data_IF_759267085259
#
_entry.id   IF_759267085259
#
_cell.length_a   1.000
_cell.length_b   1.000
_cell.length_c   1.000
_cell.angle_alpha   90.00
_cell.angle_beta   90.00
_cell.angle_gamma   90.00
#
_symmetry.space_group_name_H-M   'P 1'
#
loop_
_entity.id
_entity.type
_entity.pdbx_description
1 polymer ?
#
# COMPACT_ATOMS: atom_id res chain seq x y z
N UNK A 1 5.12 -4.31 -37.94
CA UNK A 1 3.94 -4.99 -38.48
C UNK A 1 4.33 -6.54 -37.84
N UNK A 2 5.14 -7.11 -37.58
CA UNK A 2 5.58 -8.23 -37.28
C UNK A 2 5.20 -8.44 -35.56
N UNK A 3 5.47 -7.58 -35.12
CA UNK A 3 5.49 -7.44 -33.42
C UNK A 3 3.58 -7.36 -33.41
N UNK A 4 3.38 -6.69 -33.95
CA UNK A 4 2.10 -6.45 -33.84
C UNK A 4 0.93 -7.43 -33.95
N UNK A 5 1.38 -8.68 -34.81
CA UNK A 5 0.89 -9.46 -35.81
C UNK A 5 1.12 -10.69 -34.87
N UNK A 6 1.91 -10.40 -34.35
CA UNK A 6 2.72 -11.75 -33.35
C UNK A 6 1.60 -11.61 -31.74
N UNK A 7 1.49 -10.12 -31.31
CA UNK A 7 0.75 -9.41 -29.94
C UNK A 7 -0.41 -10.49 -30.56
N UNK A 8 -1.28 -10.60 -31.67
CA UNK A 8 -2.51 -10.83 -31.83
C UNK A 8 -2.75 -12.57 -31.79
N UNK A 9 -1.88 -13.13 -31.85
CA UNK A 9 -1.72 -14.77 -31.90
C UNK A 9 -1.40 -14.67 -30.22
N UNK A 10 -1.31 -14.45 -29.49
CA UNK A 10 -0.63 -14.67 -27.74
C UNK A 10 -2.80 -13.92 -27.18
N UNK A 11 -3.47 -13.02 -28.03
CA UNK A 11 -4.66 -12.52 -27.58
C UNK A 11 -5.72 -13.89 -28.13
N UNK A 12 -5.73 -14.12 -29.19
CA UNK A 12 -7.04 -15.09 -29.66
C UNK A 12 -7.54 -16.17 -28.76
N UNK A 13 -6.29 -16.89 -27.82
CA UNK A 13 -6.62 -17.90 -26.66
C UNK A 13 -7.18 -17.17 -25.31
N UNK A 14 -6.97 -16.02 -24.92
CA UNK A 14 -7.77 -15.17 -24.04
C UNK A 14 -9.33 -15.14 -23.94
N UNK A 15 -10.03 -15.27 -25.43
CA UNK A 15 -11.08 -15.52 -25.11
C UNK A 15 -11.99 -16.76 -24.55
N UNK A 16 -11.09 -17.83 -24.56
CA UNK A 16 -11.78 -18.81 -24.43
C UNK A 16 -11.78 -18.93 -22.47
N UNK A 17 -10.44 -18.45 -21.98
CA UNK A 17 -10.33 -18.25 -20.86
C UNK A 17 -11.53 -17.07 -19.84
N UNK A 18 -11.52 -16.05 -20.70
CA UNK A 18 -13.36 -15.68 -19.93
C UNK A 18 -14.34 -16.29 -20.13
N UNK A 19 -14.70 -17.47 -21.32
CA UNK A 19 -16.15 -18.66 -21.18
C UNK A 19 -15.43 -19.38 -20.07
N UNK A 20 -14.27 -19.82 -19.72
CA UNK A 20 -14.09 -20.36 -18.52
C UNK A 20 -14.49 -20.02 -17.15
N UNK A 21 -13.78 -18.76 -17.05
CA UNK A 21 -14.31 -17.78 -15.99
C UNK A 21 -15.60 -17.19 -15.82
N UNK A 22 -16.27 -17.07 -16.74
CA UNK A 22 -17.86 -16.93 -16.88
C UNK A 22 -18.49 -19.00 -16.21
N UNK A 23 -17.69 -19.41 -16.95
CA UNK A 23 -18.53 -20.83 -16.39
C UNK A 23 -18.01 -21.10 -15.36
N UNK A 24 -16.80 -21.10 -14.64
CA UNK A 24 -16.55 -20.67 -13.02
C UNK A 24 -17.98 -19.74 -12.39
N UNK A 25 -17.47 -18.44 -12.84
CA UNK A 25 -18.70 -17.62 -11.84
C UNK A 25 -20.06 -17.77 -11.87
N UNK A 26 -20.91 -18.99 -12.71
CA UNK A 26 -21.92 -19.23 -12.71
C UNK A 26 -22.29 -20.72 -11.56
N UNK A 27 -21.10 -20.86 -10.76
CA UNK A 27 -21.14 -22.29 -9.49
C UNK A 27 -20.97 -21.45 -8.22
N UNK A 28 -20.30 -20.55 -7.74
CA UNK A 28 -19.87 -19.89 -6.73
C UNK A 28 -18.54 -21.02 -6.16
N UNK A 29 -17.87 -21.15 -7.11
CA UNK A 29 -16.08 -21.86 -6.93
C UNK A 29 -15.41 -20.72 -6.39
N UNK A 30 -14.51 -21.00 -5.29
CA UNK A 30 -13.23 -20.48 -5.39
C UNK A 30 -12.61 -20.72 -6.45
N UNK A 31 -12.07 -19.66 -7.08
CA UNK A 31 -11.19 -19.37 -7.98
C UNK A 31 -9.73 -20.07 -8.05
N UNK A 32 -9.54 -21.25 -7.39
CA UNK A 32 -8.54 -22.22 -7.32
C UNK A 32 -8.36 -23.32 -8.32
N UNK A 33 -7.58 -23.24 -9.25
CA UNK A 33 -7.27 -24.58 -9.98
C UNK A 33 -6.52 -24.41 -11.04
N UNK A 34 -6.51 -25.09 -12.57
CA UNK A 34 -5.73 -25.15 -13.78
C UNK A 34 -5.80 -23.94 -14.30
N UNK A 35 -7.24 -23.44 -14.48
CA UNK A 35 -7.52 -22.30 -15.12
C UNK A 35 -7.31 -20.82 -14.81
N UNK A 36 -7.63 -20.39 -13.70
CA UNK A 36 -6.73 -19.77 -12.52
C UNK A 36 -5.17 -19.49 -12.86
N UNK A 37 -4.74 -20.34 -12.43
CA UNK A 37 -3.12 -20.36 -12.85
C UNK A 37 -2.36 -19.76 -14.20
N UNK A 38 -3.58 -20.49 -15.23
CA UNK A 38 -3.03 -20.15 -16.30
C UNK A 38 -3.67 -18.58 -17.21
N UNK A 39 -4.70 -18.22 -16.28
CA UNK A 39 -4.89 -16.93 -16.30
C UNK A 39 -4.26 -15.77 -15.92
N UNK A 40 -3.26 -16.06 -14.85
CA UNK A 40 -2.29 -15.05 -13.92
C UNK A 40 -0.89 -15.47 -14.85
N UNK A 41 -0.68 -16.65 -15.02
CA UNK A 41 0.12 -16.84 -16.06
C UNK A 41 0.28 -15.94 -17.37
N UNK A 42 -0.80 -15.78 -18.19
CA UNK A 42 -1.03 -15.02 -19.27
C UNK A 42 -1.09 -13.38 -18.36
N UNK A 43 -1.30 -13.13 -17.94
CA UNK A 43 -1.16 -11.58 -16.58
C UNK A 43 0.13 -11.47 -16.92
N UNK A 44 1.17 -12.59 -16.56
CA UNK A 44 2.79 -12.11 -16.26
C UNK A 44 3.23 -11.65 -16.97
N UNK A 45 2.72 -12.64 -18.33
CA UNK A 45 3.64 -13.01 -19.70
C UNK A 45 3.25 -11.44 -20.70
N UNK A 46 1.93 -10.93 -19.98
CA UNK A 46 1.66 -9.69 -20.91
C UNK A 46 2.41 -8.61 -20.06
N UNK A 47 2.40 -8.54 -18.52
CA UNK A 47 2.66 -7.59 -18.13
C UNK A 47 4.83 -8.00 -18.78
N UNK A 48 5.41 -8.44 -18.46
CA UNK A 48 6.40 -8.76 -19.24
C UNK A 48 7.03 -8.35 -20.80
N UNK A 49 6.18 -9.12 -21.63
CA UNK A 49 5.83 -8.15 -22.40
C UNK A 49 5.71 -6.70 -22.99
N UNK A 50 4.71 -6.17 -22.06
CA UNK A 50 4.56 -4.65 -21.84
C UNK A 50 5.73 -3.86 -21.14
N UNK A 51 6.40 -4.58 -20.02
CA UNK A 51 7.59 -3.97 -19.64
C UNK A 51 9.19 -3.68 -20.82
N UNK A 52 8.69 -4.82 -21.55
CA UNK A 52 10.26 -5.51 -22.32
C UNK A 52 9.90 -3.67 -23.59
N UNK A 53 9.04 -3.21 -24.22
CA UNK A 53 8.94 -2.18 -24.58
C UNK A 53 10.02 -1.03 -24.46
N UNK A 54 10.48 -0.60 -25.32
CA UNK A 54 11.24 0.46 -24.97
C UNK A 54 11.52 1.69 -24.12
N UNK A 55 10.80 2.39 -24.65
CA UNK A 55 10.01 4.14 -23.54
C UNK A 55 8.62 3.50 -23.61
N UNK A 56 8.16 4.28 -22.60
CA UNK A 56 6.79 4.39 -22.12
C UNK A 56 6.21 4.86 -23.51
N UNK A 57 6.49 5.95 -24.22
CA UNK A 57 6.05 6.43 -25.90
C UNK A 57 5.66 4.65 -26.52
N UNK A 58 6.72 3.82 -26.78
CA UNK A 58 6.40 2.51 -27.54
C UNK A 58 5.22 1.83 -26.67
N UNK A 59 5.17 2.10 -25.09
CA UNK A 59 4.40 0.92 -24.81
C UNK A 59 2.73 2.07 -25.28
N UNK A 60 2.79 3.21 -24.84
CA UNK A 60 1.64 3.60 -25.27
C UNK A 60 1.00 3.83 -26.81
N UNK A 61 2.48 4.04 -27.60
CA UNK A 61 1.82 3.46 -29.31
C UNK A 61 1.58 2.19 -29.67
N UNK A 62 1.92 1.27 -28.96
CA UNK A 62 1.24 -0.23 -28.91
C UNK A 62 -0.26 -0.46 -27.99
N UNK A 63 -0.15 0.68 -27.02
CA UNK A 63 -2.05 0.66 -26.47
C UNK A 63 -2.66 0.91 -27.52
N UNK A 64 -2.14 2.41 -28.44
CA UNK A 64 -3.47 2.81 -29.11
C UNK A 64 -3.12 2.30 -30.53
N UNK A 65 -2.60 0.91 -30.84
CA UNK A 65 -2.55 0.20 -31.97
C UNK A 65 -3.76 -1.28 -31.70
N UNK A 66 -3.32 -1.46 -30.04
CA UNK A 66 -4.09 -2.26 -29.87
C UNK A 66 -5.60 -2.01 -29.63
N UNK A 67 -6.04 -0.59 -28.93
CA UNK A 67 -6.97 -0.07 -28.80
C UNK A 67 -8.11 0.09 -30.26
N UNK A 68 -7.38 0.40 -31.42
CA UNK A 68 -7.59 0.58 -32.65
C UNK A 68 -8.52 -0.66 -33.36
N UNK A 69 -7.64 -1.56 -33.28
CA UNK A 69 -7.88 -2.97 -33.33
C UNK A 69 -9.00 -3.65 -32.89
N UNK A 70 -9.16 -3.40 -31.25
CA UNK A 70 -9.90 -4.25 -30.42
C UNK A 70 -11.87 -3.39 -31.35
N UNK A 71 -11.62 -1.98 -31.53
CA UNK A 71 -12.57 -1.21 -32.34
C UNK A 71 -12.90 -1.70 -32.86
N UNK A 72 -12.14 -1.65 -34.44
CA UNK A 72 -12.47 -2.61 -35.65
C UNK A 72 -12.75 -3.95 -35.50
N UNK A 73 -12.95 -4.44 -34.35
CA UNK A 73 -13.28 -6.21 -34.72
C UNK A 73 -14.46 -6.11 -33.90
N UNK A 74 -15.30 -5.29 -33.47
CA UNK A 74 -16.47 -4.77 -32.50
C UNK A 74 -16.92 -6.03 -31.75
N UNK A 75 -15.26 -5.82 -31.04
CA UNK A 75 -15.37 -6.66 -29.71
C UNK A 75 -15.37 -5.28 -28.68
N UNK A 76 -16.64 -5.40 -27.67
CA UNK A 76 -16.79 -4.61 -26.47
C UNK A 76 -15.45 -3.53 -26.49
N UNK A 77 -16.29 -2.42 -25.26
CA UNK A 77 -15.51 -1.08 -24.76
C UNK A 77 -14.36 -1.21 -25.02
N UNK A 78 -14.19 0.23 -25.39
CA UNK A 78 -12.57 0.25 -25.50
C UNK A 78 -11.88 0.63 -24.79
N UNK A 79 -10.49 0.08 -25.11
CA UNK A 79 -9.22 -0.01 -24.26
C UNK A 79 -8.85 1.28 -23.49
N UNK A 80 -9.14 2.23 -24.31
CA UNK A 80 -9.06 3.77 -23.25
C UNK A 80 -9.98 4.64 -23.83
N UNK A 81 -10.90 5.36 -22.70
CA UNK A 81 -11.49 5.93 -23.09
C UNK A 81 -10.90 7.36 -22.91
N UNK A 82 -11.27 8.31 -23.62
CA UNK A 82 -10.57 9.80 -23.19
C UNK A 82 -11.46 10.37 -22.09
N UNK A 83 -10.63 11.23 -21.48
CA UNK A 83 -11.86 12.79 -20.96
C UNK A 83 -12.32 12.86 -21.58
N UNK A 84 -13.76 13.25 -21.71
CA UNK A 84 -14.92 14.51 -22.07
C UNK A 84 -13.95 15.67 -22.00
N UNK A 85 -14.62 16.52 -23.08
CA UNK A 85 -14.28 18.15 -23.01
C UNK A 85 -15.02 19.00 -22.89
N UNK A 86 -15.09 19.97 -22.46
CA UNK A 86 -15.87 21.08 -21.80
C UNK A 86 -17.19 21.31 -22.85
N UNK A 87 -16.92 21.43 -24.57
CA UNK A 87 -17.20 21.32 -25.51
C UNK A 87 -18.61 20.26 -25.77
N UNK A 88 -18.28 19.10 -25.28
CA UNK A 88 -18.92 17.47 -25.19
C UNK A 88 -19.51 17.72 -24.74
N UNK A 89 -19.59 17.93 -22.96
CA UNK A 89 -20.51 18.06 -21.86
C UNK A 89 -21.56 19.08 -22.05
N UNK A 90 -21.40 20.32 -23.07
CA UNK A 90 -22.16 21.36 -23.45
C UNK A 90 -23.15 20.74 -24.81
N UNK A 91 -22.47 19.60 -25.37
CA UNK A 91 -23.65 19.24 -26.58
C UNK A 91 -24.12 17.40 -25.62
N UNK A 92 -24.02 17.42 -24.58
CA UNK A 92 -25.31 16.50 -23.92
C UNK A 92 -24.27 14.67 -23.17
N UNK A 93 -23.07 15.08 -23.72
CA UNK A 93 -22.08 13.93 -23.54
C UNK A 93 -22.06 14.20 -22.10
N UNK A 94 -22.06 12.62 -21.40
CA UNK A 94 -21.66 12.63 -20.06
C UNK A 94 -20.26 13.13 -19.68
N UNK A 95 -20.33 13.80 -18.47
CA UNK A 95 -19.10 14.59 -17.90
C UNK A 95 -18.53 13.25 -17.16
N UNK A 96 -17.04 12.60 -17.23
CA UNK A 96 -16.41 11.71 -17.35
C UNK A 96 -14.89 12.10 -16.36
N UNK A 97 -15.01 13.64 -16.23
CA UNK A 97 -13.99 14.46 -15.89
C UNK A 97 -13.43 14.20 -14.50
N UNK A 98 -12.64 14.11 -13.38
CA UNK A 98 -13.10 13.78 -12.05
C UNK A 98 -13.15 14.65 -11.62
N UNK A 99 -14.31 14.78 -10.74
CA UNK A 99 -15.00 14.99 -9.64
C UNK A 99 -15.34 16.64 -10.07
N UNK A 100 -15.31 16.96 -11.59
CA UNK A 100 -15.92 18.35 -11.83
C UNK A 100 -17.13 18.60 -11.74
N UNK A 101 -17.31 19.79 -11.49
CA UNK A 101 -18.43 20.62 -10.84
C UNK A 101 -19.54 19.60 -9.75
N UNK A 102 -18.65 18.85 -9.09
CA UNK A 102 -19.63 18.06 -7.96
C UNK A 102 -20.60 16.86 -8.70
N UNK A 103 -20.44 16.61 -9.87
CA UNK A 103 -21.11 15.76 -10.59
C UNK A 103 -20.30 15.18 -12.24
N UNK A 104 -20.03 13.97 -11.71
CA UNK A 104 -19.49 13.30 -12.61
C UNK A 104 -19.59 11.54 -13.12
N UNK A 105 -19.23 10.93 -13.78
CA UNK A 105 -19.02 9.46 -14.12
C UNK A 105 -17.42 8.89 -13.48
N UNK A 106 -16.79 9.85 -13.35
CA UNK A 106 -15.47 9.42 -12.46
C UNK A 106 -15.30 10.45 -11.23
N UNK A 107 -14.68 9.92 -10.31
CA UNK A 107 -14.26 10.29 -8.77
C UNK A 107 -13.48 9.68 -8.16
N UNK A 108 -12.46 10.88 -7.91
CA UNK A 108 -11.16 10.46 -7.12
C UNK A 108 -11.92 10.80 -5.69
N UNK A 109 -11.40 9.43 -4.84
CA UNK A 109 -11.83 9.12 -3.23
C UNK A 109 -10.63 10.12 -2.47
N UNK A 110 -10.56 10.66 -1.22
CA UNK A 110 -9.92 10.59 -0.63
C UNK A 110 -8.87 9.93 0.12
N UNK A 111 -8.57 8.64 -0.75
CA UNK A 111 -7.82 7.48 -0.41
C UNK A 111 -7.13 7.41 -1.86
N UNK A 112 -6.90 8.42 -3.10
CA UNK A 112 -6.60 9.04 -4.09
C UNK A 112 -6.76 8.09 -4.90
N UNK A 113 -7.51 7.07 -4.94
CA UNK A 113 -7.94 6.00 -6.21
C UNK A 113 -9.28 6.95 -7.02
N UNK A 114 -9.00 6.49 -8.17
CA UNK A 114 -10.27 7.05 -9.00
C UNK A 114 -11.49 5.41 -8.83
N UNK A 115 -12.61 5.83 -9.20
CA UNK A 115 -13.68 5.30 -9.31
C UNK A 115 -14.49 5.44 -10.22
N UNK A 116 -15.16 4.85 -11.17
CA UNK A 116 -15.85 5.33 -12.67
C UNK A 116 -17.26 4.50 -12.45
N UNK A 117 -18.22 5.41 -12.48
CA UNK A 117 -20.06 4.84 -12.62
C UNK A 117 -20.52 4.97 -13.76
N UNK A 118 -21.24 4.00 -14.49
CA UNK A 118 -22.11 4.30 -15.60
C UNK A 118 -22.52 5.66 -15.98
N UNK A 119 -23.25 6.04 -14.75
CA UNK A 119 -24.20 6.88 -15.27
C UNK A 119 -23.44 8.12 -14.03
N UNK A 120 -23.26 9.73 -15.07
CA UNK A 120 -23.11 10.78 -13.75
C UNK A 120 -23.22 10.87 -12.64
N UNK A 121 -22.84 10.86 -11.89
CA UNK A 121 -23.37 10.64 -9.94
C UNK A 121 -23.01 12.00 -9.67
N UNK A 122 -23.22 12.89 -8.34
CA UNK A 122 -23.03 13.58 -7.50
C UNK A 122 -21.72 13.51 -6.46
N UNK A 123 -20.66 13.93 -6.29
CA UNK A 123 -19.50 14.08 -5.31
C UNK A 123 -20.03 14.14 -4.05
N UNK A 124 -20.04 12.82 -3.55
CA UNK A 124 -19.94 12.62 -2.62
C UNK A 124 -19.40 13.03 -1.24
N UNK A 125 -19.15 12.92 0.06
CA UNK A 125 -18.38 12.96 1.12
C UNK A 125 -16.96 12.83 0.69
N UNK A 126 -16.92 11.58 0.57
CA UNK A 126 -15.93 10.77 0.32
C UNK A 126 -14.93 11.16 -1.42
N UNK A 127 -15.58 11.86 -1.93
CA UNK A 127 -14.64 12.26 -3.12
C UNK A 127 -13.61 13.73 -2.35
N UNK A 128 -12.63 14.02 -3.29
CA UNK A 128 -11.71 14.92 -2.67
C UNK A 128 -12.49 16.33 -3.21
N UNK A 129 -13.32 16.26 -3.87
CA UNK A 129 -14.30 17.45 -4.56
C UNK A 129 -15.54 17.46 -3.37
N UNK A 130 -15.76 16.75 -2.44
CA UNK A 130 -16.75 16.28 -2.11
C UNK A 130 -17.42 17.72 -1.46
N UNK A 131 -19.22 17.36 -1.45
CA UNK A 131 -20.07 18.23 -0.44
C UNK A 131 -20.57 16.93 0.34
N UNK A 132 -21.53 17.95 1.15
CA UNK A 132 -21.83 16.89 2.17
C UNK A 132 -23.81 16.22 1.70
N UNK A 133 -23.69 16.18 0.14
CA UNK A 133 -25.05 16.22 0.08
C UNK A 133 -25.12 14.80 -0.96
N UNK A 134 -23.67 14.61 -1.52
CA UNK A 134 -23.85 13.22 -2.56
C UNK A 134 -23.56 11.75 -1.93
N UNK A 135 -23.94 10.75 -2.41
CA UNK A 135 -23.99 9.34 -1.52
C UNK A 135 -22.54 8.95 -0.92
N UNK A 136 -22.08 8.45 -0.01
CA UNK A 136 -21.23 7.93 0.17
C UNK A 136 -20.07 7.11 -0.75
N UNK A 137 -19.27 7.08 -1.14
CA UNK A 137 -18.47 6.48 -2.16
C UNK A 137 -17.11 5.82 -1.26
N UNK A 138 -17.18 4.09 -1.56
CA UNK A 138 -16.05 3.68 -0.80
C UNK A 138 -15.48 2.77 -2.07
N UNK A 139 -14.31 2.82 -1.79
CA UNK A 139 -13.09 2.46 -2.25
C UNK A 139 -12.79 0.89 -2.64
N UNK A 140 -13.27 0.11 -3.56
CA UNK A 140 -13.16 -1.19 -3.92
C UNK A 140 -11.54 -1.58 -3.49
N UNK A 141 -10.74 -1.04 -3.87
CA UNK A 141 -9.35 -1.51 -3.32
C UNK A 141 -8.76 -1.46 -2.21
N UNK A 142 -9.48 -0.15 -1.66
CA UNK A 142 -9.08 -0.06 -0.17
C UNK A 142 -9.85 -1.61 0.42
N UNK A 143 -11.18 -1.75 -0.06
CA UNK A 143 -11.91 -3.18 0.50
C UNK A 143 -11.13 -4.30 0.48
N UNK A 144 -10.94 -5.05 -0.72
CA UNK A 144 -9.87 -5.73 -1.75
C UNK A 144 -8.73 -5.56 -0.52
N UNK A 145 -7.66 -5.19 -0.59
CA UNK A 145 -6.78 -4.73 0.54
C UNK A 145 -7.09 -5.04 2.20
N UNK A 146 -8.12 -4.59 2.73
CA UNK A 146 -8.56 -5.01 4.00
C UNK A 146 -8.76 -6.70 4.31
N UNK A 147 -9.38 -6.92 3.21
CA UNK A 147 -9.68 -8.01 3.00
C UNK A 147 -8.66 -9.68 2.71
N UNK A 148 -7.91 -8.94 1.90
CA UNK A 148 -6.19 -9.81 1.55
C UNK A 148 -5.52 -10.05 2.27
N UNK A 149 -5.29 -8.92 3.41
CA UNK A 149 -4.38 -9.00 4.45
C UNK A 149 -4.33 -10.14 5.30
N UNK A 150 -5.80 -10.93 5.81
CA UNK A 150 -6.00 -11.77 6.80
C UNK A 150 -5.01 -13.55 6.18
N UNK A 151 -4.82 -13.63 4.71
CA UNK A 151 -4.49 -14.34 3.84
C UNK A 151 -2.97 -14.19 3.91
N UNK A 152 -2.12 -14.11 4.27
CA UNK A 152 -0.66 -13.18 4.20
C UNK A 152 -0.05 -12.82 2.91
N UNK A 153 -1.35 -12.31 1.93
CA UNK A 153 -1.00 -11.81 0.72
C UNK A 153 -1.10 -10.53 0.65
N UNK A 154 0.29 -9.72 1.40
CA UNK A 154 0.88 -8.39 1.36
C UNK A 154 1.10 -8.19 0.05
N UNK A 155 -0.04 -7.48 -0.41
CA UNK A 155 0.05 -6.84 -1.92
C UNK A 155 0.28 -5.40 -1.77
N UNK A 156 1.84 -5.53 -1.62
CA UNK A 156 2.99 -4.38 -1.26
C UNK A 156 2.19 -2.87 -2.18
N UNK A 157 2.04 -2.81 -4.28
CA UNK A 157 1.34 -2.07 -4.83
C UNK A 157 0.43 -1.72 -5.04
N UNK A 158 -0.52 -0.77 -4.85
CA UNK A 158 -1.69 -0.61 -5.31
C UNK A 158 -2.27 -1.14 -6.85
N UNK A 159 -1.30 -1.32 -7.55
CA UNK A 159 -2.43 -2.13 -8.78
C UNK A 159 -1.47 -3.65 -8.35
N UNK A 160 -1.23 -4.43 -7.48
CA UNK A 160 -1.21 -5.90 -7.03
C UNK A 160 -2.39 -5.87 -6.61
N UNK A 161 -3.38 -4.62 -6.16
CA UNK A 161 -5.18 -5.20 -5.97
C UNK A 161 -5.93 -4.82 -6.73
N UNK A 162 -5.37 -4.69 -8.10
CA UNK A 162 -5.83 -5.02 -9.74
C UNK A 162 -6.06 -6.38 -9.93
N UNK A 163 -5.14 -7.21 -9.06
CA UNK A 163 -5.69 -9.11 -9.25
C UNK A 163 -7.03 -9.13 -8.91
N UNK A 164 -7.51 -9.91 -9.86
CA UNK A 164 -9.23 -10.40 -8.83
C UNK A 164 -8.66 -11.13 -7.39
N UNK A 165 -9.56 -10.47 -6.48
CA UNK A 165 -9.06 -10.59 -5.21
C UNK A 165 -9.43 -12.42 -5.15
N UNK A 166 -8.49 -13.37 -4.14
CA UNK A 166 -9.02 -14.66 -4.26
C UNK A 166 -10.08 -14.67 -3.57
N UNK A 167 -11.22 -13.94 -3.41
CA UNK A 167 -12.08 -14.07 -2.88
C UNK A 167 -13.20 -13.42 -3.13
N UNK A 168 -14.42 -14.29 -3.20
CA UNK A 168 -15.75 -13.78 -3.19
C UNK A 168 -16.53 -12.75 -4.21
N UNK A 169 -16.22 -13.01 -5.59
CA UNK A 169 -16.28 -12.45 -6.68
C UNK A 169 -18.32 -12.04 -6.38
N UNK A 170 -19.43 -12.80 -5.52
CA UNK A 170 -20.43 -12.39 -5.62
C UNK A 170 -20.36 -10.91 -4.58
N UNK A 171 -19.50 -11.03 -3.77
CA UNK A 171 -19.33 -9.63 -2.81
C UNK A 171 -18.70 -8.30 -3.98
N UNK A 172 -17.66 -8.74 -4.78
CA UNK A 172 -17.03 -7.92 -5.19
C UNK A 172 -18.23 -7.10 -6.21
N UNK A 173 -19.36 -8.16 -6.86
CA UNK A 173 -19.93 -7.57 -7.78
C UNK A 173 -20.81 -6.81 -7.19
N UNK A 174 -21.49 -6.90 -5.59
CA UNK A 174 -22.05 -6.36 -5.03
C UNK A 174 -21.39 -4.80 -4.37
N UNK A 175 -20.24 -5.28 -4.27
CA UNK A 175 -19.35 -3.74 -4.20
C UNK A 175 -19.40 -3.03 -4.99
N UNK A 176 -19.08 -2.97 -6.19
CA UNK A 176 -19.00 -2.43 -7.65
C UNK A 176 -20.21 -1.72 -7.74
N UNK A 177 -21.77 -2.72 -7.72
CA UNK A 177 -22.81 -1.84 -7.77
C UNK A 177 -23.27 -0.49 -6.90
N UNK A 178 -22.26 -0.55 -5.59
CA UNK A 178 -22.52 0.13 -4.37
C UNK A 178 -21.33 1.42 -4.57
N UNK A 179 -20.49 0.99 -5.08
CA UNK A 179 -19.25 1.98 -4.60
C UNK A 179 -18.28 2.07 -5.72
N UNK A 180 -18.76 2.03 -7.29
CA UNK A 180 -18.16 2.28 -8.15
C UNK A 180 -17.08 1.14 -8.78
N UNK A 181 -16.83 1.36 -10.00
CA UNK A 181 -15.51 0.32 -10.66
C UNK A 181 -14.20 1.34 -10.72
N UNK A 182 -13.41 0.03 -10.27
CA UNK A 182 -11.79 1.11 -10.06
C UNK A 182 -11.21 1.62 -11.38
N UNK A 183 -10.62 2.80 -11.48
CA UNK A 183 -9.93 3.13 -12.77
C UNK A 183 -8.90 3.96 -12.81
N UNK A 184 -8.48 3.20 -13.69
CA UNK A 184 -6.73 4.11 -13.94
C UNK A 184 -7.15 5.01 -14.73
N UNK A 185 -6.39 6.18 -14.44
CA UNK A 185 -6.07 7.64 -14.70
C UNK A 185 -4.70 7.38 -15.67
N UNK A 186 -4.53 7.29 -16.52
CA UNK A 186 -3.06 7.38 -17.43
C UNK A 186 -2.49 9.27 -17.14
N UNK A 187 -1.11 9.79 -17.18
CA UNK A 187 -0.69 11.00 -17.64
C UNK A 187 -0.79 11.56 -18.36
N UNK A 188 -1.69 10.77 -19.60
CA UNK A 188 -2.17 11.58 -21.03
C UNK A 188 -3.91 12.27 -20.59
N UNK A 189 -4.46 11.76 -19.63
CA UNK A 189 -5.87 12.06 -19.42
C UNK A 189 -6.80 10.76 -20.12
N UNK A 190 -6.22 9.56 -20.47
CA UNK A 190 -7.26 8.52 -20.59
C UNK A 190 -7.14 7.64 -19.71
N UNK A 191 -8.68 7.06 -19.59
CA UNK A 191 -9.14 6.29 -18.79
C UNK A 191 -8.91 4.87 -18.63
N UNK A 192 -8.62 3.81 -17.91
CA UNK A 192 -8.44 2.49 -18.23
C UNK A 192 -9.17 1.71 -17.19
N UNK A 193 -10.33 0.86 -17.46
CA UNK A 193 -11.05 0.21 -16.54
C UNK A 193 -10.38 -0.87 -16.56
N UNK A 194 -9.81 -1.72 -15.32
CA UNK A 194 -9.05 -2.97 -15.27
C UNK A 194 -10.38 -3.97 -15.40
N UNK A 195 -11.24 -4.39 -16.07
CA UNK A 195 -12.53 -5.42 -16.77
C UNK A 195 -11.95 -6.80 -17.05
N UNK A 196 -10.91 -6.46 -17.41
CA UNK A 196 -10.07 -7.65 -18.23
C UNK A 196 -8.38 -8.05 -17.99
N UNK A 197 -7.80 -8.98 -17.76
CA UNK A 197 -6.06 -9.42 -17.66
C UNK A 197 -5.40 -8.52 -18.57
N UNK A 198 -5.88 -8.13 -19.59
CA UNK A 198 -4.93 -7.46 -20.82
C UNK A 198 -4.59 -6.44 -20.13
N UNK A 199 -5.91 -5.46 -19.79
CA UNK A 199 -5.74 -4.10 -18.69
C UNK A 199 -5.19 -4.05 -17.51
N UNK A 200 -5.52 -5.04 -16.94
CA UNK A 200 -4.47 -4.97 -15.54
C UNK A 200 -3.23 -5.42 -15.87
N UNK A 201 -2.70 -5.97 -16.70
CA UNK A 201 -1.63 -6.25 -17.50
C UNK A 201 -0.61 -4.93 -18.13
N UNK A 202 -1.21 -3.97 -18.29
CA UNK A 202 -1.26 -2.87 -18.41
C UNK A 202 -1.13 -1.71 -17.91
N UNK A 203 -1.94 -1.48 -16.95
CA UNK A 203 -1.92 -0.73 -15.68
C UNK A 203 -0.40 -1.34 -14.82
N UNK A 204 -0.70 -2.46 -14.86
CA UNK A 204 0.80 -2.71 -13.89
C UNK A 204 2.34 -2.24 -14.80
N UNK A 205 2.65 -2.73 -15.60
CA UNK A 205 3.22 -2.25 -16.68
C UNK A 205 3.67 -1.01 -16.61
N UNK A 206 3.29 0.23 -16.98
CA UNK A 206 2.76 0.91 -16.94
C UNK A 206 3.32 1.75 -15.58
N UNK A 207 2.49 1.74 -14.85
CA UNK A 207 3.05 1.66 -13.28
C UNK A 207 4.47 1.47 -12.86
N UNK A 208 5.14 -0.08 -12.95
CA UNK A 208 6.45 -0.19 -12.81
C UNK A 208 7.04 0.46 -13.46
N UNK A 209 6.90 0.89 -14.73
CA UNK A 209 7.89 1.71 -15.73
C UNK A 209 7.58 3.05 -15.32
N UNK A 210 6.93 3.86 -15.03
CA UNK A 210 6.79 4.90 -13.73
C UNK A 210 8.06 5.16 -12.77
N UNK A 211 7.46 4.22 -11.69
CA UNK A 211 8.24 3.83 -10.63
C UNK A 211 9.99 3.26 -10.54
N UNK A 212 10.58 2.94 -12.54
CA UNK A 212 11.75 3.02 -12.67
C UNK A 212 11.95 4.38 -12.77
N UNK A 213 11.41 4.85 -13.64
CA UNK A 213 11.57 6.23 -14.07
C UNK A 213 12.11 7.04 -12.85
N UNK A 214 10.99 7.45 -11.94
CA UNK A 214 11.13 7.54 -10.65
C UNK A 214 12.28 7.72 -10.11
N UNK A 215 13.01 6.25 -9.97
CA UNK A 215 13.78 5.44 -9.11
C UNK A 215 15.29 6.26 -9.87
N UNK A 216 15.02 6.41 -11.63
CA UNK A 216 16.66 7.06 -12.14
C UNK A 216 16.48 8.51 -11.83
N UNK A 217 15.20 9.35 -12.29
CA UNK A 217 14.89 10.80 -11.33
C UNK A 217 15.10 10.77 -10.31
N UNK A 218 15.77 10.43 -8.87
CA UNK A 218 15.92 10.29 -7.69
C UNK A 218 17.35 9.90 -7.64
N UNK A 219 17.86 9.48 -8.25
CA UNK A 219 19.70 8.90 -8.51
C UNK A 219 20.00 10.10 -8.94
N UNK A 220 19.67 10.51 -10.21
CA UNK A 220 20.06 11.59 -10.91
C UNK A 220 20.02 13.15 -9.83
N UNK A 221 18.75 13.34 -9.49
CA UNK A 221 18.64 14.63 -8.63
C UNK A 221 19.60 14.37 -7.24
N UNK A 222 20.14 12.94 -6.61
CA UNK A 222 20.85 12.92 -5.80
C UNK A 222 22.53 13.23 -6.14
N UNK A 223 22.71 12.68 -7.55
CA UNK A 223 24.04 12.95 -7.92
C UNK A 223 23.92 14.44 -8.14
N UNK A 224 23.26 15.40 -8.82
CA UNK A 224 23.04 16.64 -9.01
C UNK A 224 23.28 17.86 -7.41
N UNK A 225 22.83 17.32 -6.94
CA UNK A 225 22.45 18.34 -5.10
C UNK A 225 23.66 17.48 -5.02
N UNK A 226 24.88 16.57 -5.00
CA UNK A 226 26.06 16.35 -4.62
C UNK A 226 25.53 15.78 -3.34
N UNK A 227 24.97 15.04 -3.06
CA UNK A 227 24.58 13.79 -2.35
C UNK A 227 25.71 12.48 -2.23
N UNK A 228 25.82 12.07 -1.36
CA UNK A 228 26.70 10.83 -1.74
C UNK A 228 26.17 9.86 -1.91
N UNK A 229 26.69 8.46 -1.87
CA UNK A 229 25.78 7.36 -2.24
C UNK A 229 24.78 6.89 -1.45
N UNK A 230 24.89 6.89 0.34
CA UNK A 230 24.42 6.81 1.32
C UNK A 230 23.17 7.08 1.15
N UNK A 231 22.96 8.34 1.11
CA UNK A 231 22.05 8.92 1.16
C UNK A 231 21.12 8.52 -0.01
N UNK A 232 21.87 8.31 -0.72
CA UNK A 232 20.91 7.82 -2.60
C UNK A 232 20.45 6.44 -1.95
N UNK A 233 20.56 5.47 -1.48
CA UNK A 233 20.68 4.27 -1.53
C UNK A 233 19.38 4.03 -0.06
N UNK A 234 19.95 5.04 1.02
CA UNK A 234 18.77 5.29 1.70
C UNK A 234 17.41 5.98 1.11
N UNK A 235 17.46 6.83 0.22
CA UNK A 235 16.37 7.91 -0.67
C UNK A 235 15.92 6.78 -1.64
N UNK A 236 16.29 5.78 -2.24
CA UNK A 236 15.46 4.66 -3.06
C UNK A 236 15.04 3.03 -2.16
N UNK A 237 15.85 3.28 -0.70
CA UNK A 237 14.74 2.19 0.17
C UNK A 237 13.48 3.12 0.40
N UNK A 238 13.55 4.09 1.20
CA UNK A 238 12.78 5.30 1.67
C UNK A 238 11.63 5.19 0.69
N UNK A 239 11.89 5.48 -1.25
CA UNK A 239 10.74 5.65 -1.89
C UNK A 239 10.17 3.96 -2.14
N UNK A 240 10.82 3.03 -1.75
CA UNK A 240 10.04 1.76 -1.96
C UNK A 240 9.40 1.28 -1.09
N UNK A 241 9.49 1.90 0.37
CA UNK A 241 8.83 1.32 1.32
C UNK A 241 7.44 2.42 1.73
N UNK A 242 7.96 3.49 0.76
CA UNK A 242 6.23 4.48 0.39
C UNK A 242 5.33 4.27 -0.84
N UNK A 243 5.86 3.38 -1.70
CA UNK A 243 5.46 2.95 -2.42
C UNK A 243 4.68 1.48 -2.32
N UNK A 244 5.34 0.60 -1.32
CA UNK A 244 4.57 -0.25 -0.36
C UNK A 244 3.18 0.15 0.12
N UNK A 245 3.25 1.62 0.64
CA UNK A 245 1.95 2.34 1.14
C UNK A 245 1.73 3.67 0.88
N UNK A 246 1.62 3.17 -0.69
CA UNK A 246 1.09 4.73 -1.19
C UNK A 246 -0.86 4.85 -1.26
N UNK A 247 -1.76 3.49 -0.92
CA UNK A 247 -2.42 3.96 -0.25
C UNK A 247 -2.95 4.56 0.22
N UNK A 248 -2.23 4.41 1.76
CA UNK A 248 -2.41 5.44 2.80
C UNK A 248 -1.51 7.21 2.94
N UNK A 249 -1.73 7.27 1.69
CA UNK A 249 -1.23 8.74 1.26
C UNK A 249 -2.14 9.36 0.19
N UNK A 250 -3.16 8.72 0.26
CA UNK A 250 -4.11 9.75 -0.57
C UNK A 250 -4.45 9.70 -2.04
N UNK A 251 -3.36 8.99 -2.65
CA UNK A 251 -2.51 9.19 -4.12
C UNK A 251 -2.06 10.09 -4.15
N UNK A 252 -1.21 10.04 -3.32
CA UNK A 252 0.46 11.06 -3.67
C UNK A 252 1.41 10.69 -5.23
N UNK A 253 1.32 11.96 -5.71
CA UNK A 253 1.65 11.47 -7.30
C UNK A 253 3.72 11.37 -6.96
N UNK A 254 3.75 9.95 -7.91
CA UNK A 254 5.13 9.58 -7.60
C UNK A 254 6.39 10.23 -7.40
N UNK A 255 6.52 11.05 -8.21
CA UNK A 255 7.67 12.20 -8.15
C UNK A 255 7.51 12.85 -6.90
N UNK A 256 6.38 13.05 -6.12
CA UNK A 256 6.51 13.78 -4.89
C UNK A 256 6.95 12.82 -3.96
N UNK A 257 6.26 11.34 -3.75
CA UNK A 257 6.47 9.91 -3.22
C UNK A 257 8.52 10.45 -2.98
N UNK A 258 8.80 10.23 -4.54
CA UNK A 258 10.68 10.99 -4.55
C UNK A 258 11.32 12.03 -4.22
N UNK A 259 10.28 12.69 -4.24
CA UNK A 259 10.76 14.35 -3.58
C UNK A 259 10.88 14.13 -2.10
N UNK A 260 10.17 13.36 -1.33
CA UNK A 260 9.80 12.99 -0.04
C UNK A 260 11.27 12.52 0.43
N UNK A 261 11.57 11.23 -0.31
CA UNK A 261 11.94 10.31 -0.31
C UNK A 261 13.68 11.08 0.01
N UNK A 262 13.82 11.93 -0.75
CA UNK A 262 15.36 12.09 -0.78
C UNK A 262 15.20 13.29 0.20
N UNK A 263 14.12 13.97 0.58
CA UNK A 263 14.22 14.61 1.98
C UNK A 263 14.74 14.30 3.14
N UNK A 264 13.86 13.18 3.52
CA UNK A 264 14.31 12.59 4.51
C UNK A 264 15.20 11.89 4.71
N UNK A 265 15.85 10.96 3.59
CA UNK A 265 17.61 10.53 3.41
C UNK A 265 18.61 11.60 3.99
N UNK A 266 18.19 12.76 3.12
CA UNK A 266 19.15 14.02 3.97
C UNK A 266 19.26 14.37 5.04
N UNK A 267 18.01 14.16 5.77
CA UNK A 267 17.68 14.19 7.13
C UNK A 267 18.35 13.41 8.16
N UNK A 268 18.44 12.39 7.54
CA UNK A 268 18.52 11.03 8.30
C UNK A 268 20.53 11.06 8.29
N UNK A 269 20.62 11.10 7.38
CA UNK A 269 21.91 11.69 7.55
C UNK A 269 22.68 12.73 7.41
N UNK A 270 21.63 13.59 8.15
CA UNK A 270 22.13 14.88 8.51
C UNK A 270 23.13 15.89 7.67
N UNK A 271 22.81 15.93 6.44
CA UNK A 271 23.26 16.36 5.05
C UNK A 271 21.92 18.05 4.61
N UNK A 272 22.48 19.21 4.48
CA UNK A 272 21.63 20.15 4.55
C UNK A 272 20.36 19.59 3.74
N UNK A 273 19.21 19.61 2.99
CA UNK A 273 18.52 19.57 1.95
C UNK A 273 18.05 21.32 1.56
N UNK A 274 18.23 21.36 0.20
CA UNK A 274 17.50 22.70 -0.57
C UNK A 274 15.97 21.75 -1.58
N UNK A 275 14.55 22.06 -0.37
CA UNK A 275 13.77 21.37 -0.91
C UNK A 275 13.07 22.10 -2.66
N UNK A 276 13.88 23.27 -3.06
CA UNK A 276 13.54 23.85 -3.85
C UNK A 276 14.09 23.59 -5.18
N UNK A 277 15.50 23.69 -4.70
CA UNK A 277 16.43 22.83 -5.77
C UNK A 277 15.65 21.42 -5.92
N UNK A 278 14.82 20.43 -5.27
CA UNK A 278 14.78 19.27 -5.19
C UNK A 278 13.22 19.20 -6.31
N UNK A 279 12.41 20.64 -6.05
CA UNK A 279 11.34 20.37 -6.87
C UNK A 279 11.56 20.65 -8.33
N UNK A 280 12.22 21.34 -8.20
CA UNK A 280 13.15 21.94 -9.83
C UNK A 280 13.73 20.41 -10.40
N UNK A 281 14.47 19.69 -9.44
CA UNK A 281 15.29 18.54 -10.65
C UNK A 281 14.05 17.62 -10.26
N UNK A 282 12.80 17.36 -10.06
CA UNK A 282 11.47 16.28 -10.05
C UNK A 282 10.71 16.88 -11.32
N UNK A 283 10.98 18.23 -11.43
CA UNK A 283 9.55 18.70 -12.33
C UNK A 283 8.40 18.76 -11.37
N UNK A 284 8.44 18.76 -10.56
CA UNK A 284 7.47 19.22 -9.48
C UNK A 284 6.80 20.73 -9.26
N UNK A 285 6.20 21.19 -9.25
CA UNK A 285 5.33 22.30 -8.48
C UNK A 285 4.91 21.73 -7.15
N UNK A 286 5.72 22.85 -6.05
CA UNK A 286 5.91 22.93 -5.23
C UNK A 286 4.15 22.43 -4.18
N UNK A 287 3.42 21.93 -3.93
CA UNK A 287 2.17 21.54 -3.54
C UNK A 287 1.43 22.12 -2.32
N UNK A 288 0.44 23.27 -1.95
CA UNK A 288 0.21 23.32 -0.20
C UNK A 288 0.03 22.53 0.24
N UNK A 289 -0.59 21.15 -0.12
CA UNK A 289 -0.46 20.25 1.23
C UNK A 289 1.09 19.29 1.45
N UNK A 290 1.89 19.46 0.57
CA UNK A 290 3.35 18.50 0.97
C UNK A 290 3.82 18.86 2.56
N UNK A 291 3.61 19.73 2.98
CA UNK A 291 4.43 19.51 4.82
C UNK A 291 3.03 18.39 5.22
N UNK A 292 2.00 18.71 4.97
CA UNK A 292 1.13 17.20 5.51
C UNK A 292 1.57 15.85 4.84
N UNK A 293 1.78 15.53 3.75
CA UNK A 293 1.91 14.24 2.93
C UNK A 293 3.79 13.97 3.52
N UNK A 294 4.79 14.81 3.82
CA UNK A 294 6.05 14.86 4.06
C UNK A 294 5.90 14.26 5.61
N UNK A 295 5.05 14.83 6.44
CA UNK A 295 5.07 15.00 8.17
C UNK A 295 4.33 13.11 7.87
N UNK A 296 3.29 13.31 7.25
CA UNK A 296 2.42 11.35 7.20
C UNK A 296 3.54 10.17 6.49
N UNK A 297 4.49 11.35 5.82
CA UNK A 297 5.37 9.91 5.39
C UNK A 297 6.38 9.75 5.68
N UNK A 298 7.43 10.53 6.66
CA UNK A 298 8.11 10.76 7.92
C UNK A 298 7.48 9.36 8.79
N UNK A 299 6.54 9.71 9.26
CA UNK A 299 5.68 9.10 10.59
C UNK A 299 5.58 7.32 9.76
N UNK A 300 5.36 7.37 8.73
CA UNK A 300 5.17 6.01 8.26
C UNK A 300 6.23 4.91 7.94
N UNK A 301 7.18 5.78 7.63
CA UNK A 301 8.65 5.06 7.50
C UNK A 301 8.97 5.06 8.66
N UNK A 302 8.68 6.01 9.83
CA UNK A 302 9.71 5.56 11.11
C UNK A 302 8.61 3.75 11.69
N UNK A 303 7.19 4.08 11.22
CA UNK A 303 6.39 2.70 11.82
C UNK A 303 6.95 1.44 11.21
N UNK A 304 7.27 1.81 9.86
CA UNK A 304 7.38 0.51 9.38
C UNK A 304 8.90 -0.24 9.46
N UNK A 305 10.09 0.78 9.42
CA UNK A 305 11.68 0.94 10.30
C UNK A 305 11.68 0.19 11.71
N UNK A 306 10.88 0.58 12.24
CA UNK A 306 10.51 0.52 13.80
C UNK A 306 10.18 -1.48 14.42
N UNK A 307 8.45 -1.65 13.34
CA UNK A 307 8.41 -2.60 13.12
C UNK A 307 9.04 -4.10 12.74
N UNK A 308 9.74 -3.18 11.61
CA UNK A 308 11.07 -4.09 10.90
C UNK A 308 11.98 -5.12 11.97
N UNK A 309 12.32 -3.88 12.70
CA UNK A 309 13.40 -3.88 13.79
C UNK A 309 12.99 -4.37 15.30
N UNK A 310 11.55 -4.76 15.43
CA UNK A 310 11.22 -5.50 16.14
C UNK A 310 11.15 -6.90 15.82
N UNK A 311 10.12 -7.31 14.36
CA UNK A 311 9.85 -8.64 14.07
C UNK A 311 11.73 -9.08 13.83
N UNK A 312 12.71 -8.37 13.79
CA UNK A 312 14.09 -8.71 13.20
C UNK A 312 14.74 -9.29 14.90
N UNK A 313 14.03 -8.78 15.61
CA UNK A 313 15.16 -8.84 17.47
C UNK A 313 14.07 -10.27 17.78
N UNK A 314 12.27 -10.32 17.48
CA UNK A 314 12.01 -11.62 18.15
C UNK A 314 12.58 -12.70 17.76
N UNK A 315 12.72 -12.18 16.31
CA UNK A 315 13.19 -13.56 15.33
C UNK A 315 14.60 -14.23 15.70
N UNK A 316 15.37 -12.57 15.93
CA UNK A 316 16.81 -13.47 16.73
C UNK A 316 17.40 -13.09 17.72
N UNK A 317 16.29 -13.20 18.86
CA UNK A 317 16.41 -12.99 20.24
C UNK A 317 16.99 -14.51 20.42
N UNK A 318 18.17 -15.11 19.75
CA UNK A 318 18.69 -16.14 20.54
C UNK A 318 19.18 -16.16 21.93
N UNK A 319 19.33 -14.88 22.84
CA UNK A 319 19.72 -14.94 23.95
C UNK A 319 18.75 -15.16 24.85
N UNK A 320 17.37 -15.11 24.96
CA UNK A 320 16.61 -15.20 25.93
C UNK A 320 15.85 -16.77 25.46
N UNK A 321 16.15 -17.58 24.59
CA UNK A 321 15.94 -18.77 24.21
C UNK A 321 13.83 -18.88 24.50
N UNK A 322 13.70 -17.60 23.61
CA UNK A 322 12.14 -17.22 23.51
C UNK A 322 11.43 -18.52 22.97
N UNK A 323 10.40 -19.34 23.49
CA UNK A 323 9.41 -20.29 22.80
C UNK A 323 8.71 -19.83 22.03
N UNK A 324 8.48 -20.77 20.55
CA UNK A 324 7.39 -20.05 19.84
C UNK A 324 6.01 -19.72 19.95
N UNK A 325 5.33 -20.17 21.12
CA UNK A 325 4.19 -19.27 21.45
C UNK A 325 4.93 -17.88 22.42
N UNK A 326 5.70 -17.17 22.64
CA UNK A 326 5.61 -16.03 23.71
C UNK A 326 6.04 -14.90 22.40
N UNK A 327 6.80 -15.41 21.11
CA UNK A 327 6.95 -14.63 20.02
C UNK A 327 5.92 -13.39 19.77
N UNK A 328 4.85 -14.11 19.48
CA UNK A 328 4.06 -13.49 18.36
C UNK A 328 3.39 -12.44 19.71
N UNK A 329 2.87 -12.82 20.78
CA UNK A 329 2.15 -12.06 21.84
C UNK A 329 3.49 -10.74 22.19
N UNK A 330 4.31 -10.77 22.41
CA UNK A 330 5.54 -10.28 22.38
C UNK A 330 5.89 -9.57 21.29
N UNK A 331 5.75 -9.22 19.95
CA UNK A 331 5.56 -8.64 18.67
C UNK A 331 4.44 -8.09 18.40
N UNK A 332 3.33 -8.34 19.11
CA UNK A 332 2.06 -7.64 18.89
C UNK A 332 2.28 -6.46 19.94
N UNK A 333 2.77 -7.23 21.60
CA UNK A 333 2.79 -6.09 22.15
C UNK A 333 4.05 -4.66 22.33
N UNK A 334 4.81 -5.20 21.26
CA UNK A 334 5.65 -3.86 21.31
C UNK A 334 5.62 -3.08 20.25
N UNK A 335 4.61 -3.40 19.04
CA UNK A 335 4.59 -3.10 18.01
C UNK A 335 2.91 -1.88 18.91
N UNK A 336 2.16 -2.61 19.28
CA UNK A 336 1.02 -1.52 19.95
C UNK A 336 1.79 -0.56 20.94
N UNK A 337 2.63 -1.11 21.80
CA UNK A 337 3.56 0.66 22.29
C UNK A 337 3.83 1.42 21.94
N UNK A 338 4.60 0.93 20.38
CA UNK A 338 5.49 1.92 19.63
C UNK A 338 3.96 2.68 18.97
N UNK A 339 2.95 1.84 18.29
CA UNK A 339 2.43 3.07 18.01
C UNK A 339 0.88 3.86 18.76
N UNK A 340 1.23 3.64 19.94
CA UNK A 340 0.63 4.14 21.21
C UNK A 340 1.38 5.41 21.51
N UNK A 341 2.54 4.97 21.75
CA UNK A 341 3.84 6.61 21.95
C UNK A 341 3.28 7.62 20.46
N UNK A 342 3.24 7.07 19.52
CA UNK A 342 3.54 7.75 18.04
C UNK A 342 1.91 8.52 17.96
N UNK A 343 0.51 7.80 18.54
CA UNK A 343 -0.37 8.53 18.56
C UNK A 343 -1.28 9.36 19.17
N UNK A 344 -0.20 9.22 20.76
CA UNK A 344 -0.37 9.86 21.85
C UNK A 344 0.74 11.45 21.47
N UNK A 345 1.45 11.51 20.48
CA UNK A 345 2.68 12.51 20.41
C UNK A 345 3.72 12.31 21.85
N UNK A 346 3.92 11.27 22.13
CA UNK A 346 4.98 11.30 23.40
C UNK A 346 6.67 11.97 22.63
N UNK A 347 6.31 11.99 21.09
CA UNK A 347 7.86 12.00 21.20
C UNK A 347 7.25 13.48 20.01
N UNK A 348 8.25 14.25 19.93
CA UNK A 348 7.80 15.24 18.36
C UNK A 348 8.89 14.49 17.34
N UNK A 349 8.63 15.10 16.10
CA UNK A 349 8.49 14.44 14.82
C UNK A 349 10.55 14.65 15.05
N UNK A 350 11.05 15.79 15.87
CA UNK A 350 12.68 16.07 15.83
C UNK A 350 13.10 14.91 16.70
N UNK A 351 12.71 14.42 17.77
CA UNK A 351 13.01 13.57 18.74
C UNK A 351 12.41 12.05 17.71
N UNK A 352 11.84 11.85 17.20
CA UNK A 352 11.56 10.67 16.30
C UNK A 352 12.46 10.24 15.68
N UNK A 353 12.37 11.34 14.47
CA UNK A 353 13.85 11.30 14.00
C UNK A 353 15.55 10.86 14.76
N UNK A 354 15.52 11.33 15.47
CA UNK A 354 17.14 11.16 16.35
C UNK A 354 16.92 10.02 17.08
N UNK A 355 16.22 9.77 17.67
CA UNK A 355 15.90 8.72 18.76
C UNK A 355 14.62 7.13 18.34
N UNK A 356 14.32 6.83 17.06
CA UNK A 356 13.70 6.35 16.93
C UNK A 356 13.90 5.10 17.23
N UNK A 357 15.25 4.72 17.31
CA UNK A 357 16.16 3.56 17.06
C UNK A 357 16.12 3.30 19.46
N UNK A 358 16.44 3.85 19.52
CA UNK A 358 16.14 3.96 21.28
C UNK A 358 14.37 3.83 21.40
N UNK A 359 13.63 4.83 20.78
CA UNK A 359 12.15 4.51 21.24
C UNK A 359 11.45 3.14 21.20
N UNK A 360 12.02 2.30 20.00
CA UNK A 360 11.57 1.01 19.73
C UNK A 360 12.38 -0.14 20.35
N UNK A 361 13.86 0.29 20.69
CA UNK A 361 14.67 -0.34 21.74
C UNK A 361 13.20 -1.08 22.98
N UNK A 362 13.47 0.49 23.66
CA UNK A 362 12.58 0.91 25.04
C UNK A 362 11.06 -0.21 24.62
N UNK A 363 10.37 0.19 23.17
CA UNK A 363 9.13 -0.43 23.61
C UNK A 363 9.40 -2.01 23.53
N UNK A 364 10.31 -3.12 22.82
CA UNK A 364 10.66 -4.15 23.24
C UNK A 364 10.99 -4.64 24.31
N UNK A 365 11.87 -3.53 25.60
CA UNK A 365 12.31 -3.97 26.33
C UNK A 365 10.82 -3.72 27.13
N UNK A 366 10.16 -2.71 27.77
CA UNK A 366 8.83 -2.60 28.27
C UNK A 366 7.58 -4.28 27.86
N UNK A 367 7.59 -4.61 26.54
CA UNK A 367 7.10 -5.71 25.86
C UNK A 367 7.86 -6.85 27.18
N UNK A 368 8.95 -6.76 26.80
CA UNK A 368 9.54 -8.39 27.45
C UNK A 368 9.13 -7.91 29.16
N UNK A 369 9.29 -6.79 29.53
CA UNK A 369 8.93 -6.61 30.99
C UNK A 369 7.51 -7.20 31.11
N UNK A 370 6.37 -6.77 30.77
CA UNK A 370 5.41 -7.09 30.42
C UNK A 370 5.16 -8.58 30.33
N UNK A 371 5.81 -9.64 30.11
CA UNK A 371 5.63 -10.66 30.36
C UNK A 371 6.80 -11.72 31.15
N UNK A 372 7.24 -11.04 31.90
CA UNK A 372 8.50 -11.17 33.06
C UNK A 372 9.91 -11.68 32.34
N UNK A 373 9.77 -11.08 31.50
CA UNK A 373 11.21 -11.72 30.91
C UNK A 373 12.12 -10.73 31.04
N UNK A 374 13.60 -11.29 31.65
CA UNK A 374 14.34 -10.03 32.25
C UNK A 374 15.18 -10.00 30.80
N UNK A 375 16.01 -8.57 31.13
CA UNK A 375 16.73 -8.11 29.39
C UNK A 375 17.51 -7.47 29.87
N UNK A 376 18.72 -7.35 29.78
CA UNK A 376 20.03 -6.52 30.37
C UNK A 376 19.92 -5.47 29.52
N UNK A 377 20.14 -4.40 29.44
CA UNK A 377 20.42 -2.69 29.43
C UNK A 377 21.77 -3.34 28.08
N UNK A 378 22.65 -4.22 28.18
CA UNK A 378 23.41 -4.19 27.51
C UNK A 378 22.98 -5.16 26.08
N UNK A 379 22.26 -5.97 26.08
CA UNK A 379 21.25 -6.86 25.15
C UNK A 379 20.48 -5.67 24.34
N UNK A 380 19.49 -5.05 25.27
CA UNK A 380 19.23 -3.73 23.77
C UNK A 380 19.98 -3.27 23.40
N UNK A 381 21.07 -2.83 23.60
CA UNK A 381 22.41 -1.96 23.24
C UNK A 381 22.67 -2.16 22.11
N UNK A 382 23.07 -3.49 22.05
CA UNK A 382 23.31 -4.33 20.51
C UNK A 382 22.80 -4.67 19.88
N UNK A 383 20.84 -4.77 20.16
CA UNK A 383 20.11 -4.86 19.15
C UNK A 383 20.14 -3.21 18.18
N UNK A 384 20.32 -2.45 18.89
CA UNK A 384 20.26 -0.83 18.27
C UNK A 384 21.46 -0.75 17.02
N UNK A 385 22.39 -1.67 16.75
CA UNK A 385 23.71 -1.46 15.57
C UNK A 385 24.53 -0.90 16.78
N UNK A 386 24.57 -0.37 17.96
CA UNK A 386 25.58 0.33 18.44
C UNK A 386 25.67 0.95 19.65
N UNK A 387 26.49 1.50 19.89
CA UNK A 387 26.27 2.37 21.37
C UNK A 387 25.37 3.45 21.17
N UNK A 388 23.78 3.39 21.45
CA UNK A 388 22.99 4.86 21.82
C UNK A 388 23.70 5.30 23.01
N UNK A 389 23.88 6.88 22.58
CA UNK A 389 23.89 7.56 23.82
C UNK A 389 23.28 7.55 25.00
N UNK A 390 23.66 7.18 26.09
CA UNK A 390 23.46 7.08 27.31
C UNK A 390 22.39 7.77 27.69
N UNK A 391 22.51 8.88 27.67
CA UNK A 391 21.67 10.21 27.74
C UNK A 391 20.09 9.17 27.00
N UNK A 392 20.68 9.72 25.99
CA UNK A 392 19.33 9.72 24.70
C UNK A 392 18.38 8.63 24.87
N UNK A 393 19.31 7.31 25.49
CA UNK A 393 18.32 5.70 25.99
C UNK A 393 18.01 6.02 27.24
N UNK A 394 18.37 6.87 28.31
CA UNK A 394 17.55 7.18 29.68
C UNK A 394 16.39 8.13 29.38
N UNK A 395 16.56 9.16 28.30
CA UNK A 395 15.24 9.98 28.45
C UNK A 395 14.12 9.34 28.27
N UNK A 396 14.62 8.50 26.99
CA UNK A 396 13.13 7.93 26.33
C UNK A 396 12.54 6.45 26.60
N UNK A 397 13.58 5.82 27.48
CA UNK A 397 13.54 5.30 28.90
C UNK A 397 12.41 5.47 29.97
N UNK A 398 12.74 6.43 30.05
CA UNK A 398 11.49 7.50 31.50
C UNK A 398 10.47 7.80 30.58
N UNK A 399 10.57 8.33 29.32
CA UNK A 399 9.28 8.97 28.76
C UNK A 399 8.37 7.73 28.55
N UNK A 400 9.18 6.37 27.72
CA UNK A 400 8.11 5.67 27.38
C UNK A 400 7.62 4.30 28.81
N UNK A 401 8.45 4.10 30.08
CA UNK A 401 7.93 3.91 30.96
C UNK A 401 6.77 4.91 31.55
N UNK A 402 7.27 6.17 32.06
CA UNK A 402 6.01 6.64 32.64
C UNK A 402 4.77 6.54 31.67
N UNK A 403 4.70 6.36 30.53
CA UNK A 403 3.20 6.40 29.35
C UNK A 403 3.05 4.87 29.93
N UNK A 404 3.80 4.12 29.78
CA UNK A 404 3.67 2.82 29.82
C UNK A 404 2.65 2.52 31.43
N UNK A 405 2.97 3.21 32.62
CA UNK A 405 3.16 3.03 33.40
C UNK A 405 1.53 4.03 33.81
N UNK A 406 1.64 4.91 33.61
CA UNK A 406 0.08 5.54 33.52
C UNK A 406 -0.87 5.50 32.59
N UNK A 407 -1.00 4.89 31.23
CA UNK A 407 -2.19 4.37 30.96
C UNK A 407 -2.40 3.07 30.82
N UNK A 408 -3.20 2.60 30.44
CA UNK A 408 -3.71 1.19 30.70
C UNK A 408 -4.01 0.63 29.33
N UNK A 409 -2.77 0.88 28.71
CA UNK A 409 -2.36 0.16 27.17
C UNK A 409 -2.40 -1.41 27.29
N UNK A 410 -1.85 -1.93 28.30
CA UNK A 410 -2.19 -3.35 29.15
C UNK A 410 -3.52 -3.84 28.92
N UNK A 411 -4.57 -3.28 28.98
CA UNK A 411 -5.81 -3.71 28.97
C UNK A 411 -6.68 -5.00 28.20
N UNK A 412 -5.85 -4.26 27.05
CA UNK A 412 -6.28 -5.36 25.85
C UNK A 412 -5.76 -6.73 26.01
N UNK A 413 -4.51 -6.83 26.77
CA UNK A 413 -3.61 -8.05 26.57
C UNK A 413 -4.18 -9.26 27.68
N UNK A 414 -5.08 -8.44 28.50
CA UNK A 414 -5.83 -9.70 29.59
C UNK A 414 -6.64 -10.46 28.60
N UNK A 415 -7.32 -9.90 28.17
CA UNK A 415 -8.05 -10.78 27.19
C UNK A 415 -7.69 -12.03 26.85
N UNK A 416 -6.06 -12.22 26.38
CA UNK A 416 -5.30 -13.32 25.66
C UNK A 416 -5.40 -14.31 27.45
N UNK A 417 -5.24 -13.85 27.88
CA UNK A 417 -5.00 -14.49 29.98
C UNK A 417 -5.99 -15.16 30.67
N UNK A 418 -7.20 -14.84 29.75
CA UNK A 418 -8.47 -15.90 30.27
C UNK A 418 -9.22 -16.50 29.35
N UNK A 419 -8.56 -16.54 27.91
CA UNK A 419 -9.10 -17.19 27.07
C UNK A 419 -7.58 -18.88 27.39
N UNK A 420 -6.68 -18.83 28.09
CA UNK A 420 -5.83 -19.86 28.60
C UNK A 420 -6.00 -20.00 30.07
N UNK A 421 -6.90 -19.85 30.79
CA UNK A 421 -7.39 -20.32 32.19
C UNK A 421 -8.80 -21.43 32.19
N UNK A 422 -9.36 -21.18 30.97
CA UNK A 422 -10.33 -21.93 30.73
C UNK A 422 -10.42 -22.95 29.82
N UNK A 423 -9.19 -23.03 29.55
CA UNK A 423 -9.49 -24.48 28.59
C UNK A 423 -8.43 -25.42 30.21
N UNK A 424 -9.37 -26.44 30.53
CA UNK A 424 -9.47 -27.53 31.14
C UNK A 424 -8.73 -28.62 29.72
N UNK A 425 -7.82 -28.63 30.74
CA UNK A 425 -7.15 -30.07 29.80
C UNK A 425 -8.34 -30.66 28.94
N UNK A 426 -8.61 -30.86 27.63
CA UNK A 426 -9.58 -31.89 27.09
C UNK A 426 -8.81 -33.36 27.26
N UNK A 427 -8.94 -34.08 27.93
CA UNK A 427 -8.50 -35.71 28.36
C UNK A 427 -8.69 -36.13 26.83
N UNK A 428 -7.53 -36.52 26.43
CA UNK A 428 -7.18 -37.53 25.64
C UNK A 428 -8.18 -38.33 24.70
N UNK A 429 -8.90 -37.28 23.74
CA UNK A 429 -9.70 -37.99 22.62
C UNK A 429 -8.99 -37.76 21.28
N UNK A 430 -8.73 -38.59 20.72
CA UNK A 430 -8.15 -38.43 18.84
C UNK A 430 -9.09 -37.73 17.92
N UNK A 431 -8.10 -36.96 17.25
CA UNK A 431 -8.34 -36.58 16.33
C UNK A 431 -9.86 -36.32 15.73
N UNK A 432 -10.18 -35.29 15.27
CA UNK A 432 -10.69 -34.97 13.22
C UNK A 432 -10.59 -33.40 13.77
N UNK A 433 -9.90 -33.35 12.78
CA UNK A 433 -9.07 -31.62 11.87
C UNK A 433 -10.30 -31.16 11.34
N UNK A 434 -10.72 -30.07 11.79
CA UNK A 434 -11.49 -29.27 11.57
C UNK A 434 -11.15 -27.87 11.49
N UNK A 435 -10.03 -27.22 10.59
CA UNK A 435 -9.59 -26.18 10.68
C UNK A 435 -10.65 -24.85 10.54
N UNK A 436 -10.82 -24.79 11.70
CA UNK A 436 -11.62 -23.36 11.78
C UNK A 436 -10.34 -22.05 12.44
N UNK A 437 -10.08 -21.75 11.32
CA UNK A 437 -9.04 -20.20 11.45
C UNK A 437 -9.82 -19.30 11.98
N UNK A 438 -10.52 -18.99 13.38
CA UNK A 438 -10.59 -18.08 13.44
C UNK A 438 -9.95 -16.09 13.11
N UNK A 439 -10.99 -15.39 12.32
CA UNK A 439 -10.40 -14.37 11.65
C UNK A 439 -9.13 -13.27 12.45
N UNK A 440 -8.24 -13.11 12.42
CA UNK A 440 -6.81 -12.59 12.79
C UNK A 440 -7.44 -11.34 12.54
N UNK A 441 -7.45 -10.76 13.55
CA UNK A 441 -7.53 -9.02 13.67
C UNK A 441 -5.77 -8.63 13.35
N UNK A 442 -5.33 -8.38 12.42
CA UNK A 442 -3.91 -8.22 12.57
C UNK A 442 -3.54 -6.50 12.50
N UNK A 443 -2.86 -6.24 13.34
CA UNK A 443 -2.37 -4.70 14.07
C UNK A 443 -2.72 -3.99 13.21
N UNK A 444 -2.50 -3.86 12.02
CA UNK A 444 -2.12 -2.68 10.70
C UNK A 444 -3.03 -2.19 10.66
N UNK A 445 -4.71 -2.86 11.39
CA UNK A 445 -5.80 -1.90 11.11
C UNK A 445 -5.40 -0.60 12.55
N UNK A 446 -4.86 -0.80 13.27
CA UNK A 446 -4.64 0.43 14.17
C UNK A 446 -3.65 1.91 13.36
N UNK A 447 -3.00 1.29 12.52
CA UNK A 447 -2.25 2.70 12.09
C UNK A 447 -3.05 3.60 10.76
N UNK A 448 -3.90 2.81 10.10
CA UNK A 448 -4.51 3.41 8.96
C UNK A 448 -5.96 4.17 9.49
N UNK A 449 -6.18 3.71 10.55
CA UNK A 449 -7.96 4.20 11.02
C UNK A 449 -7.79 5.23 12.10
N UNK A 450 -6.67 5.54 12.37
CA UNK A 450 -6.81 7.16 13.51
C UNK A 450 -5.99 8.39 12.98
N UNK A 451 -6.54 8.74 12.32
CA UNK A 451 -6.93 10.04 11.47
C UNK A 451 -7.67 9.92 10.70
N UNK A 452 -8.78 9.46 10.00
CA UNK A 452 -10.15 10.06 9.39
C UNK A 452 -11.27 10.80 10.95
#
# INVERSE_FOLDING_TARGET
>A
MDLIRNCLHWFAPLDRNLEFLKNALAKDYPLTGPGWEKAMQNMHDLQEFFEGLGSLDDLYKTIEAYDRDLKRTARTDALLQKLVTPEAVRQGVAENRPCSYGYSQVHVLECGQAVYFGNTVACGPSCQGGSNGGPPMSCIMCDRRKNSRPYGKDLKRWHDLLRPPYMFLAREQSLVDLCGEPVYLDLRGSMILPREISRVALIRALESKLEKIVEEDIKNACTELGYDQQVTDEALRSFDTLLDCLSGFKGIPLRLAGIISIALAAKWHKKRCNEDALFGQLQVHYPDDYRVWSGNAQLLLFNRLAIKQIEEYIANAQPLNLKSYVRLPLKKTACRLWVLLNEHRIFDDGQLLQDWKAITCTCIEQALLSYHIQCKADDIAKIAGGALPVMALNMVHKKVTDFASNTNWARSLYFCRRAKSHVKEPASREVKDETSEEPILDYEIGLAHLRL
#
